data_IF_991834188601
#
_entry.id   IF_991834188601
#
_cell.length_a   1.000
_cell.length_b   1.000
_cell.length_c   1.000
_cell.angle_alpha   90.00
_cell.angle_beta   90.00
_cell.angle_gamma   90.00
#
_symmetry.space_group_name_H-M   'P 1'
#
loop_
_entity.id
_entity.type
_entity.pdbx_description
1 polymer ?
#
# COMPACT_ATOMS: atom_id res chain seq x y z
N UNK A 1 -3.68 -9.29 14.54
CA UNK A 1 -4.37 -8.91 14.10
C UNK A 1 -5.67 -7.84 14.51
N UNK A 2 -6.03 -6.85 14.05
CA UNK A 2 -7.43 -5.96 15.01
C UNK A 2 -7.94 -7.50 15.86
N UNK A 3 -8.31 -6.93 17.69
CA UNK A 3 -8.60 -7.84 18.17
C UNK A 3 -10.25 -7.96 17.96
N UNK A 4 -10.69 -6.70 17.19
CA UNK A 4 -12.03 -6.75 17.14
C UNK A 4 -12.19 -7.79 15.89
N UNK A 5 -11.30 -8.34 15.17
CA UNK A 5 -11.60 -9.16 14.19
C UNK A 5 -11.13 -10.54 14.77
N UNK A 6 -10.26 -10.72 15.47
CA UNK A 6 -10.32 -12.11 16.24
C UNK A 6 -11.63 -12.43 16.75
N UNK A 7 -12.28 -11.59 16.97
CA UNK A 7 -13.10 -11.92 18.05
C UNK A 7 -14.42 -11.92 16.77
N UNK A 8 -14.90 -11.01 15.79
CA UNK A 8 -16.37 -11.00 15.04
C UNK A 8 -15.81 -11.91 13.82
N UNK A 9 -15.06 -11.99 13.21
CA UNK A 9 -14.84 -12.91 11.62
C UNK A 9 -15.09 -14.37 11.98
N UNK A 10 -15.31 -14.67 11.37
CA UNK A 10 -15.87 -16.47 10.90
C UNK A 10 -13.88 -16.61 11.12
N UNK A 11 -14.29 -17.89 11.79
CA UNK A 11 -12.64 -18.76 12.00
C UNK A 11 -11.77 -18.43 10.35
N UNK A 12 -12.71 -19.27 9.84
CA UNK A 12 -12.03 -19.43 8.09
C UNK A 12 -11.68 -18.94 7.60
N UNK A 13 -11.90 -17.45 7.56
CA UNK A 13 -11.67 -15.97 7.23
C UNK A 13 -10.26 -15.32 7.88
N UNK A 14 -10.28 -15.70 9.22
CA UNK A 14 -9.56 -14.96 10.15
C UNK A 14 -8.24 -15.81 9.61
N UNK A 15 -8.52 -17.35 9.54
CA UNK A 15 -6.96 -18.41 9.01
C UNK A 15 -6.76 -17.93 7.96
N UNK A 16 -7.78 -17.43 6.76
CA UNK A 16 -7.55 -16.71 5.06
C UNK A 16 -6.14 -15.34 5.29
N UNK A 17 -6.69 -14.49 6.18
CA UNK A 17 -6.13 -13.42 6.33
C UNK A 17 -4.72 -13.60 7.15
N UNK A 18 -4.33 -14.15 8.08
CA UNK A 18 -3.37 -14.99 8.82
C UNK A 18 -2.52 -15.62 7.96
N UNK A 19 -3.10 -16.33 7.23
CA UNK A 19 -2.57 -17.06 5.65
C UNK A 19 -1.12 -16.14 5.08
N UNK A 20 -2.12 -14.87 4.23
CA UNK A 20 -1.90 -14.08 3.29
C UNK A 20 -0.95 -13.44 4.24
N UNK A 21 -0.85 -12.71 5.51
CA UNK A 21 0.26 -12.18 5.98
C UNK A 21 1.56 -12.96 6.31
N UNK A 22 0.91 -13.93 6.62
CA UNK A 22 2.51 -14.92 6.81
C UNK A 22 3.33 -15.26 5.64
N UNK A 23 2.74 -15.58 4.57
CA UNK A 23 2.73 -15.53 3.24
C UNK A 23 3.36 -14.81 2.72
N UNK A 24 3.40 -13.47 3.04
CA UNK A 24 3.94 -11.94 2.53
C UNK A 24 5.10 -11.85 3.47
N UNK A 25 4.95 -11.88 4.69
CA UNK A 25 6.27 -11.72 5.56
C UNK A 25 7.48 -12.67 5.29
N UNK A 26 7.08 -14.51 5.10
CA UNK A 26 7.67 -15.09 4.86
C UNK A 26 8.54 -14.97 3.13
N UNK A 27 7.87 -14.45 2.79
CA UNK A 27 8.30 -14.07 1.02
C UNK A 27 8.75 -12.84 1.24
N UNK A 28 9.27 -12.11 2.07
CA UNK A 28 10.09 -10.45 2.36
C UNK A 28 9.48 -9.55 1.73
N UNK A 29 8.13 -9.43 1.54
CA UNK A 29 6.84 -8.50 0.59
C UNK A 29 7.39 -6.96 2.04
N UNK A 30 7.57 -6.79 2.80
CA UNK A 30 7.69 -5.81 3.85
C UNK A 30 8.60 -5.44 3.84
N UNK A 31 10.22 -5.97 3.84
CA UNK A 31 11.14 -5.57 3.82
C UNK A 31 11.70 -4.88 1.82
N UNK A 32 11.26 -5.41 1.28
CA UNK A 32 11.15 -5.03 -0.13
C UNK A 32 10.39 -3.72 -0.63
N UNK A 33 9.21 -3.68 0.48
CA UNK A 33 8.44 -2.41 0.66
C UNK A 33 9.30 -1.17 0.88
N UNK A 34 9.84 -1.64 2.17
CA UNK A 34 10.62 -0.25 2.78
C UNK A 34 11.81 0.31 1.86
N UNK A 35 12.58 -0.74 0.83
CA UNK A 35 13.80 -0.43 0.41
C UNK A 35 13.04 0.04 -0.79
N UNK A 36 12.23 -0.77 -1.04
CA UNK A 36 11.76 0.60 -2.69
C UNK A 36 10.94 1.94 -2.31
N UNK A 37 10.50 2.13 -1.39
CA UNK A 37 9.74 3.31 -0.64
C UNK A 37 10.70 4.36 -0.05
N UNK A 38 12.21 3.40 0.48
CA UNK A 38 13.43 4.61 0.58
C UNK A 38 14.23 5.27 -0.47
N UNK A 39 14.40 3.80 -1.69
CA UNK A 39 15.30 4.46 -2.92
C UNK A 39 14.03 5.72 -3.52
N UNK A 40 12.58 5.41 -3.55
CA UNK A 40 11.53 6.35 -3.87
C UNK A 40 11.64 7.74 -3.74
N UNK A 41 12.02 7.88 -2.17
CA UNK A 41 11.78 9.28 -1.71
C UNK A 41 13.26 9.56 -1.85
N UNK A 42 14.47 8.65 -1.63
CA UNK A 42 15.77 9.68 -1.80
C UNK A 42 15.90 10.31 -2.85
N UNK A 43 15.34 9.17 -4.19
CA UNK A 43 15.44 9.63 -5.61
C UNK A 43 14.56 11.21 -5.82
N UNK A 44 12.88 11.20 -4.94
CA UNK A 44 12.59 12.65 -4.80
C UNK A 44 13.22 13.40 -4.68
N UNK A 45 13.77 13.13 -3.57
CA UNK A 45 14.79 14.37 -2.59
C UNK A 45 15.98 14.96 -3.57
N UNK A 46 16.89 13.79 -4.16
CA UNK A 46 17.78 14.05 -5.45
C UNK A 46 17.05 14.85 -6.39
N UNK A 47 15.96 14.80 -7.40
CA UNK A 47 15.47 14.90 -7.92
C UNK A 47 14.87 16.46 -7.93
N UNK A 48 14.51 16.89 -6.77
CA UNK A 48 14.27 18.17 -6.65
C UNK A 48 15.47 19.33 -6.01
N UNK A 49 16.51 19.01 -5.45
CA UNK A 49 17.40 19.31 -5.09
C UNK A 49 18.52 19.54 -6.17
N UNK A 50 18.55 18.78 -7.23
CA UNK A 50 18.80 19.49 -8.72
C UNK A 50 18.34 20.25 -9.55
N UNK A 51 16.68 20.06 -9.46
CA UNK A 51 15.54 20.30 -10.48
C UNK A 51 15.69 22.01 -10.35
N UNK A 52 16.03 22.20 -8.87
CA UNK A 52 15.50 23.88 -8.82
C UNK A 52 16.73 24.46 -7.67
N UNK A 53 17.91 23.64 -8.01
CA UNK A 53 19.37 24.05 -7.48
C UNK A 53 19.13 24.35 -5.62
N UNK A 54 18.72 23.34 -5.07
CA UNK A 54 17.58 24.11 -3.76
C UNK A 54 19.40 24.51 -2.65
N UNK A 55 20.36 23.85 -3.00
CA UNK A 55 21.52 24.12 -2.56
C UNK A 55 21.96 25.37 -2.69
N UNK A 56 21.89 26.26 -3.65
CA UNK A 56 22.56 27.53 -3.93
C UNK A 56 21.68 28.49 -3.03
N UNK A 57 20.28 27.75 -2.23
CA UNK A 57 19.42 28.92 -1.79
C UNK A 57 19.78 28.95 -0.30
N UNK A 58 19.63 30.61 0.12
CA UNK A 58 19.22 30.26 1.94
C UNK A 58 18.19 29.16 2.43
N UNK A 59 19.20 28.44 3.22
CA UNK A 59 18.62 27.35 4.61
C UNK A 59 17.01 27.27 4.24
N UNK A 60 16.41 28.53 4.60
CA UNK A 60 14.78 28.62 4.78
C UNK A 60 13.98 27.90 3.63
N UNK A 61 14.56 29.04 2.38
CA UNK A 61 14.06 29.18 0.99
C UNK A 61 13.89 27.50 0.71
N UNK A 62 15.28 26.85 1.02
CA UNK A 62 15.88 25.56 -0.15
C UNK A 62 14.66 24.62 0.77
N UNK A 63 14.53 24.69 2.15
CA UNK A 63 13.77 23.29 3.15
C UNK A 63 12.09 23.64 3.04
N UNK A 64 11.50 24.94 2.56
CA UNK A 64 10.65 25.38 1.89
C UNK A 64 10.11 24.36 0.39
N UNK A 65 11.16 24.98 -0.40
CA UNK A 65 11.00 24.45 -2.22
C UNK A 65 11.13 23.02 -2.02
N UNK A 66 11.79 21.87 -0.96
CA UNK A 66 12.15 20.73 -1.19
C UNK A 66 10.82 20.45 -0.54
N UNK A 67 10.30 20.94 0.54
CA UNK A 67 8.72 20.46 1.05
C UNK A 67 7.73 20.15 0.10
N UNK A 68 7.72 21.41 -0.79
CA UNK A 68 6.50 21.92 -1.75
C UNK A 68 6.71 21.07 -3.09
N UNK A 69 7.86 20.76 -3.41
CA UNK A 69 8.17 19.99 -4.66
C UNK A 69 7.88 18.17 -3.89
N UNK A 70 8.38 18.06 -3.01
CA UNK A 70 8.02 16.76 -1.95
C UNK A 70 6.63 16.36 -1.67
N UNK A 71 5.86 17.14 -1.78
CA UNK A 71 4.23 17.27 -2.15
C UNK A 71 4.14 16.48 -2.90
N UNK A 72 4.52 17.18 -4.55
CA UNK A 72 3.99 16.83 -5.57
C UNK A 72 4.60 15.47 -5.84
N UNK A 73 5.96 14.99 -5.45
CA UNK A 73 6.43 13.88 -5.46
C UNK A 73 5.71 13.01 -4.93
N UNK A 74 5.65 13.31 -3.77
CA UNK A 74 4.94 12.10 -2.91
C UNK A 74 3.24 11.72 -3.43
N UNK A 75 2.43 12.93 -3.74
CA UNK A 75 1.20 12.63 -4.86
C UNK A 75 1.42 11.95 -6.19
N UNK A 76 2.54 12.01 -7.25
CA UNK A 76 3.09 11.24 -7.75
C UNK A 76 2.98 10.09 -7.27
N UNK A 77 3.75 9.55 -6.34
CA UNK A 77 3.84 8.03 -5.71
C UNK A 77 2.19 7.52 -5.79
N UNK A 78 1.62 8.77 -5.11
CA UNK A 78 -0.17 8.11 -5.13
C UNK A 78 -0.56 7.45 -6.18
N UNK A 79 -0.47 8.31 -7.39
CA UNK A 79 -1.26 7.67 -9.10
C UNK A 79 -0.11 6.42 -9.29
N UNK A 80 1.01 6.54 -9.06
CA UNK A 80 1.74 5.18 -9.83
C UNK A 80 1.96 4.45 -8.78
N UNK A 81 2.25 4.27 -7.36
CA UNK A 81 2.41 3.07 -6.38
C UNK A 81 1.55 1.95 -6.31
N UNK A 82 0.18 2.45 -6.67
CA UNK A 82 -1.02 1.61 -6.13
C UNK A 82 -0.73 0.58 -7.55
N UNK A 83 -0.62 0.90 -8.78
CA UNK A 83 -0.26 -0.35 -9.86
C UNK A 83 0.56 -1.13 -9.78
N UNK A 84 1.67 -0.65 -9.16
CA UNK A 84 2.95 -1.47 -8.55
C UNK A 84 2.86 -2.37 -7.48
N UNK A 85 2.30 -1.84 -6.26
CA UNK A 85 1.62 -2.71 -5.44
C UNK A 85 0.89 -3.96 -5.31
N UNK A 86 -0.10 -3.79 -6.49
CA UNK A 86 -1.83 -4.62 -6.60
C UNK A 86 -1.24 -6.03 -6.69
N UNK A 87 0.10 -6.42 -7.29
CA UNK A 87 0.60 -7.62 -7.25
C UNK A 87 0.44 -8.64 -6.38
N UNK A 88 0.61 -8.16 -5.13
CA UNK A 88 1.26 -8.65 -4.00
C UNK A 88 -0.61 -8.93 -3.66
N UNK A 89 -1.32 -8.08 -3.90
CA UNK A 89 -2.62 -8.36 -3.57
C UNK A 89 -3.32 -10.05 -3.84
N UNK A 90 -3.04 -9.81 -5.33
CA UNK A 90 -3.47 -11.08 -6.32
C UNK A 90 -2.52 -12.68 -5.51
N UNK A 91 -1.01 -11.91 -5.61
CA UNK A 91 -0.59 -13.01 -5.22
C UNK A 91 -0.51 -13.50 -3.79
N UNK A 92 -1.03 -12.83 -2.66
CA UNK A 92 -1.12 -13.14 -1.70
C UNK A 92 -2.60 -14.30 -1.28
N UNK A 93 -3.27 -13.41 -2.31
CA UNK A 93 -4.92 -14.42 -2.16
C UNK A 93 -4.62 -15.86 -2.71
N UNK A 94 -4.17 -15.93 -3.78
CA UNK A 94 -3.53 -17.12 -4.63
C UNK A 94 -2.79 -18.42 -3.47
N UNK A 95 -1.63 -17.81 -3.45
CA UNK A 95 -1.02 -18.62 -2.00
C UNK A 95 -1.98 -19.08 -1.21
N UNK A 96 -2.55 -18.41 -0.89
CA UNK A 96 -3.60 -19.30 0.68
C UNK A 96 -4.57 -19.97 -0.35
N UNK A 97 -4.74 -19.79 -1.72
CA UNK A 97 -5.82 -20.22 -2.80
C UNK A 97 -4.98 -22.19 -2.28
N UNK A 98 -3.53 -21.91 -3.12
CA UNK A 98 -2.51 -23.32 -3.43
C UNK A 98 -2.72 -24.06 -1.88
N UNK A 99 -2.41 -23.87 -0.74
CA UNK A 99 -3.07 -24.17 1.06
C UNK A 99 -3.80 -25.26 0.76
N UNK A 100 -5.13 -25.35 -0.03
CA UNK A 100 -6.22 -26.17 0.02
C UNK A 100 -7.30 -24.80 1.39
N UNK A 101 -6.74 -23.34 1.32
CA UNK A 101 -8.29 -22.44 1.98
C UNK A 101 -8.62 -21.93 0.89
N UNK A 102 -10.39 -21.77 1.51
CA UNK A 102 -10.74 -20.85 0.43
C UNK A 102 -10.92 -19.29 0.22
N UNK A 103 -9.83 -18.43 -0.40
CA UNK A 103 -9.73 -17.01 0.42
C UNK A 103 -11.54 -15.73 -0.40
N UNK A 104 -12.17 -16.77 -0.69
CA UNK A 104 -13.30 -16.17 -1.21
C UNK A 104 -14.48 -15.29 -0.96
N UNK A 105 -14.54 -16.44 0.74
CA UNK A 105 -15.26 -15.81 1.65
C UNK A 105 -14.70 -14.11 2.36
N UNK A 106 -13.68 -13.98 2.80
CA UNK A 106 -12.75 -13.05 2.99
C UNK A 106 -12.32 -12.08 1.97
N UNK A 107 -12.07 -12.52 0.69
CA UNK A 107 -12.02 -11.24 -0.45
C UNK A 107 -13.67 -10.42 -0.35
N UNK A 108 -14.62 -11.34 -0.56
CA UNK A 108 -15.80 -10.37 -0.48
C UNK A 108 -16.21 -9.54 1.12
N UNK A 109 -16.01 -9.90 2.33
CA UNK A 109 -16.04 -9.56 2.94
C UNK A 109 -15.34 -8.20 3.68
N UNK A 110 -13.85 -8.35 2.95
CA UNK A 110 -12.61 -7.35 3.22
C UNK A 110 -13.48 -5.75 2.83
N UNK A 111 -13.99 -5.75 1.79
CA UNK A 111 -15.03 -4.60 1.13
C UNK A 111 -16.00 -3.84 1.98
N UNK A 112 -16.59 -4.92 2.48
CA UNK A 112 -17.49 -4.47 3.24
C UNK A 112 -17.53 -4.05 4.96
N UNK A 113 -16.49 -4.48 5.40
CA UNK A 113 -15.51 -4.27 6.43
C UNK A 113 -14.74 -2.98 6.29
N UNK A 114 -14.36 -2.58 5.42
CA UNK A 114 -13.23 -1.04 5.13
C UNK A 114 -13.36 -0.25 4.47
N UNK A 115 -14.91 -0.24 3.92
CA UNK A 115 -15.75 0.64 3.15
C UNK A 115 -14.85 0.80 1.56
N UNK A 116 -14.19 0.13 0.86
CA UNK A 116 -13.12 0.13 -0.11
C UNK A 116 -13.18 -1.13 -1.11
N UNK A 117 -14.34 -0.68 -2.39
CA UNK A 117 -14.08 -1.84 -3.48
C UNK A 117 -13.94 -1.57 -4.71
N UNK A 118 -12.83 -1.44 -4.76
CA UNK A 118 -11.77 -0.90 -6.07
C UNK A 118 -12.78 0.05 -6.61
N UNK A 119 -13.13 0.07 -8.48
CA UNK A 119 -13.90 0.59 -9.13
C UNK A 119 -14.55 -0.10 -10.04
N UNK A 120 -15.73 0.07 -10.83
CA UNK A 120 -15.96 -0.47 -11.85
C UNK A 120 -15.01 -0.41 -13.40
N UNK A 121 -14.86 0.97 -13.63
CA UNK A 121 -13.26 1.40 -14.10
C UNK A 121 -12.15 1.12 -13.94
N UNK A 122 -11.95 0.14 -14.74
CA UNK A 122 -10.47 -0.25 -14.46
C UNK A 122 -9.41 0.75 -14.53
N UNK A 123 -9.36 1.57 -14.94
CA UNK A 123 -8.40 2.84 -14.88
C UNK A 123 -8.12 3.97 -13.41
N UNK A 124 -10.20 3.84 -12.98
CA UNK A 124 -9.80 4.73 -11.83
C UNK A 124 -9.59 3.80 -10.52
N UNK A 125 -10.11 2.26 -10.67
CA UNK A 125 -9.19 1.58 -10.21
C UNK A 125 -7.67 1.66 -10.08
N UNK A 126 -7.15 1.42 -10.77
CA UNK A 126 -5.78 1.46 -11.27
C UNK A 126 -4.68 2.82 -10.39
N UNK A 127 -5.38 3.80 -10.61
CA UNK A 127 -4.85 5.25 -9.94
C UNK A 127 -5.31 5.44 -8.35
N UNK A 128 -6.76 5.02 -7.78
CA UNK A 128 -7.01 5.50 -6.47
C UNK A 128 -7.74 4.26 -5.64
N UNK A 129 -7.22 2.69 -6.38
CA UNK A 129 -7.50 1.97 -4.82
C UNK A 129 -5.96 1.12 -5.36
N UNK A 130 -5.35 0.66 -3.94
CA UNK A 130 -4.54 0.49 -3.90
C UNK A 130 -4.98 -1.34 -3.61
N UNK A 131 -5.74 -1.94 -3.08
CA UNK A 131 -6.85 -2.81 -2.93
C UNK A 131 -7.76 -2.89 -4.16
N UNK A 132 -7.80 -4.05 -5.41
CA UNK A 132 -8.48 -4.03 -5.98
C UNK A 132 -9.58 -4.85 -5.94
N UNK A 133 -10.74 -4.54 -5.97
CA UNK A 133 -12.13 -5.00 -6.60
C UNK A 133 -12.23 -6.22 -6.11
N UNK A 134 -13.11 -6.85 -5.11
CA UNK A 134 -13.61 -8.10 -5.02
C UNK A 134 -13.79 -9.01 -6.02
N UNK A 135 -14.47 -8.52 -7.22
CA UNK A 135 -14.90 -8.95 -8.08
C UNK A 135 -13.41 -9.57 -9.02
N UNK A 136 -12.57 -8.63 -9.04
CA UNK A 136 -11.28 -8.87 -10.18
C UNK A 136 -10.49 -9.71 -8.72
N UNK A 137 -10.13 -9.91 -7.97
CA UNK A 137 -9.67 -10.80 -6.81
C UNK A 137 -10.01 -12.10 -6.72
N UNK A 138 -11.32 -12.19 -7.06
CA UNK A 138 -11.85 -13.58 -7.19
C UNK A 138 -11.26 -14.38 -8.43
N UNK A 139 -11.60 -13.40 -10.17
CA UNK A 139 -11.23 -13.79 -11.45
C UNK A 139 -9.78 -14.38 -11.06
N UNK A 140 -8.86 -13.56 -10.43
CA UNK A 140 -7.35 -13.92 -10.99
C UNK A 140 -7.11 -14.87 -9.85
N UNK A 141 -7.90 -15.46 -9.40
CA UNK A 141 -7.74 -16.84 -8.53
C UNK A 141 -7.51 -17.60 -9.25
N UNK A 142 -7.87 -17.61 -10.50
CA UNK A 142 -7.91 -19.18 -11.91
C UNK A 142 -6.49 -18.44 -12.50
N UNK A 143 -6.43 -17.19 -12.46
CA UNK A 143 -4.56 -16.43 -13.64
C UNK A 143 -3.98 -16.21 -12.85
N UNK A 144 -2.68 -16.62 -13.48
CA UNK A 144 -0.57 -16.61 -12.35
C UNK A 144 -0.58 -15.08 -13.12
N UNK A 145 0.17 -14.60 -11.33
CA UNK A 145 0.32 -13.38 -11.20
C UNK A 145 1.98 -12.98 -12.19
N UNK A 146 1.62 -12.35 -13.59
CA UNK A 146 2.43 -12.23 -14.66
C UNK A 146 3.40 -10.46 -13.92
N UNK A 147 2.87 -9.81 -12.86
CA UNK A 147 3.37 -8.67 -12.58
C UNK A 147 4.40 -8.80 -11.44
N UNK A 148 5.65 -8.16 -10.90
CA UNK A 148 6.38 -8.49 -10.11
C UNK A 148 5.78 -7.83 -8.88
N UNK A 149 5.88 -8.71 -7.33
CA UNK A 149 5.45 -9.14 -6.61
C UNK A 149 6.31 -8.21 -5.39
N UNK A 150 5.73 -6.87 -5.04
CA UNK A 150 6.64 -6.05 -4.90
C UNK A 150 6.44 -5.33 -2.69
N UNK A 151 5.11 -6.18 -2.50
CA UNK A 151 4.65 -5.15 -1.57
C UNK A 151 3.50 -4.77 -1.50
N UNK A 152 3.01 -3.88 -0.37
CA UNK A 152 1.89 -2.84 -0.31
C UNK A 152 3.02 -1.30 -0.67
N UNK A 153 2.82 -0.84 -1.40
CA UNK A 153 4.08 0.43 -1.83
C UNK A 153 2.94 1.56 -1.38
N UNK A 154 1.42 1.30 -2.26
CA UNK A 154 1.20 3.54 -2.15
C UNK A 154 0.43 3.28 -0.74
N UNK A 155 -0.15 2.55 0.08
CA UNK A 155 -0.56 2.97 1.14
C UNK A 155 0.57 3.28 2.21
N UNK A 156 2.17 2.31 2.47
CA UNK A 156 3.18 2.36 3.14
C UNK A 156 3.89 3.74 2.76
N UNK A 157 3.89 4.24 1.35
CA UNK A 157 4.20 5.21 0.87
C UNK A 157 3.73 6.71 2.17
N UNK A 158 2.79 6.70 2.58
CA UNK A 158 1.90 7.45 2.99
C UNK A 158 2.91 7.82 4.06
N UNK A 159 3.24 6.83 5.31
CA UNK A 159 3.90 6.47 6.30
C UNK A 159 5.25 6.89 6.37
N UNK A 160 5.91 6.36 4.96
CA UNK A 160 7.66 6.07 4.90
C UNK A 160 8.07 7.93 4.26
N UNK A 161 7.05 8.76 3.61
CA UNK A 161 7.31 9.88 3.20
C UNK A 161 7.31 10.78 4.32
N UNK A 162 7.05 10.64 5.31
CA UNK A 162 6.78 11.79 6.49
C UNK A 162 8.41 12.40 6.32
N UNK A 163 9.23 11.88 6.31
CA UNK A 163 10.94 12.11 6.26
C UNK A 163 11.08 12.83 5.30
N UNK A 164 10.95 13.28 4.34
CA UNK A 164 10.74 13.97 3.27
C UNK A 164 10.10 15.49 3.23
N UNK A 165 9.67 16.05 4.40
CA UNK A 165 8.73 17.34 4.64
C UNK A 165 7.52 17.51 4.02
N UNK A 166 7.24 16.40 3.33
CA UNK A 166 5.79 16.55 2.75
C UNK A 166 4.25 16.82 3.80
N UNK A 167 3.71 17.65 3.34
CA UNK A 167 2.47 17.66 4.11
C UNK A 167 1.45 16.56 3.39
N UNK A 168 1.71 15.93 2.40
CA UNK A 168 0.68 14.68 2.09
C UNK A 168 -0.05 13.88 3.05
N UNK A 169 0.83 13.43 3.99
CA UNK A 169 0.52 12.39 5.02
C UNK A 169 -0.59 13.11 5.66
N UNK A 170 -0.71 14.11 6.15
CA UNK A 170 -1.50 14.89 7.12
C UNK A 170 -3.17 15.14 5.85
N UNK A 171 -2.69 15.60 5.02
CA UNK A 171 -3.82 15.89 4.13
C UNK A 171 -4.73 14.75 3.45
N UNK A 172 -4.03 13.80 3.47
CA UNK A 172 -4.77 12.21 2.95
C UNK A 172 -4.40 11.23 4.32
N UNK A 173 -4.99 11.80 5.61
CA UNK A 173 -4.97 10.87 6.39
C UNK A 173 -6.01 9.63 6.66
N UNK A 174 -6.93 10.09 5.80
CA UNK A 174 -7.67 8.42 5.61
C UNK A 174 -7.37 7.49 4.98
N UNK A 175 -5.98 8.03 4.39
CA UNK A 175 -5.25 6.42 3.89
C UNK A 175 -4.65 5.84 4.83
N UNK A 176 -3.67 6.75 5.45
CA UNK A 176 -2.54 6.29 7.13
C UNK A 176 -3.02 5.80 8.44
N UNK A 177 -4.11 5.85 8.54
CA UNK A 177 -4.77 4.76 9.77
C UNK A 177 -5.46 3.23 9.49
N UNK A 178 -5.74 3.11 8.43
CA UNK A 178 -6.14 1.55 8.08
C UNK A 178 -5.83 0.45 8.95
N UNK A 179 -6.28 -1.05 9.23
CA UNK A 179 -5.55 -1.97 9.73
C UNK A 179 -4.52 -3.07 9.03
N UNK A 180 -4.46 -2.50 7.46
CA UNK A 180 -3.54 -2.95 6.92
C UNK A 180 -2.21 -2.54 6.97
N UNK A 181 -2.38 -1.10 7.45
CA UNK A 181 -1.36 -0.05 7.50
C UNK A 181 -0.46 0.01 9.09
N UNK A 182 -1.15 -0.71 9.85
CA UNK A 182 -0.67 -0.77 11.33
C UNK A 182 0.88 -1.36 10.89
N UNK A 183 1.45 -0.10 11.12
CA UNK A 183 3.12 -0.88 11.47
C UNK A 183 3.38 -1.06 12.94
N UNK A 184 2.28 -0.25 13.66
CA UNK A 184 2.27 -0.74 15.04
C UNK A 184 1.22 -1.24 15.19
N UNK A 185 0.39 -2.15 15.91
CA UNK A 185 -0.59 -2.46 16.10
C UNK A 185 -1.70 -1.33 16.99
N UNK A 186 -2.62 -1.31 16.99
CA UNK A 186 -2.96 -0.13 18.02
C UNK A 186 -2.83 -0.50 19.68
N UNK A 187 -2.02 0.33 20.33
CA UNK A 187 -2.22 0.12 21.85
C UNK A 187 -3.54 0.20 21.96
N UNK A 188 -4.10 -0.96 23.36
CA UNK A 188 -5.14 -0.58 24.02
C UNK A 188 -5.54 0.22 24.42
#
# INVERSE_FOLDING_TARGET
MPEAWCQSLPKSELQVELSRRRWQAENGLPFRTVILLLLWNLTGCQAGALAFDLGSLPTGTAVLGQACWMTLWSFLGLLVLPSLGRASVFAADRAVASMNLDPSGWIRRLPTMTGEDGNARPWVEAIFYPIPSAARRIESLGSPVRRPVLGDLARSQLYYSLAGLTLLGRSVHCNVGRPALWVFPPSA
#
